data_IF_733054246564
#
_entry.id   IF_733054246564
#
_cell.length_a   1.000
_cell.length_b   1.000
_cell.length_c   1.000
_cell.angle_alpha   90.00
_cell.angle_beta   90.00
_cell.angle_gamma   90.00
#
_symmetry.space_group_name_H-M   'P 1'
#
loop_
_entity.id
_entity.type
_entity.pdbx_description
1 polymer ?
#
# COMPACT_ATOMS: atom_id res chain seq x y z
N UNK A 1 22.39 3.14 -20.46
CA UNK A 1 21.35 4.18 -20.12
C UNK A 1 20.27 3.95 -20.83
N UNK A 2 19.19 2.93 -19.76
CA UNK A 2 18.15 3.24 -20.32
C UNK A 2 17.02 3.94 -20.19
N UNK A 3 16.64 4.96 -20.97
CA UNK A 3 15.44 5.71 -20.46
C UNK A 3 14.57 5.06 -20.36
N UNK A 4 12.92 5.17 -19.05
CA UNK A 4 11.84 5.06 -19.14
C UNK A 4 11.55 6.15 -20.14
N UNK A 5 10.44 5.51 -20.89
CA UNK A 5 9.89 6.49 -21.48
C UNK A 5 8.79 7.43 -20.85
N UNK A 6 8.59 8.78 -21.18
CA UNK A 6 7.63 9.71 -20.42
C UNK A 6 6.60 8.89 -20.67
N UNK A 7 5.97 8.22 -21.21
CA UNK A 7 4.47 7.66 -21.00
C UNK A 7 4.51 6.98 -20.66
N UNK A 8 5.54 6.06 -19.91
CA UNK A 8 5.33 5.09 -18.77
C UNK A 8 4.92 6.17 -17.12
N UNK A 9 5.22 7.06 -17.13
CA UNK A 9 4.62 8.09 -16.29
C UNK A 9 2.62 8.24 -15.98
N UNK A 10 2.54 8.69 -16.86
CA UNK A 10 1.44 8.79 -17.22
C UNK A 10 0.62 7.59 -17.36
N UNK A 11 1.37 6.01 -17.68
CA UNK A 11 0.71 4.63 -17.50
C UNK A 11 0.51 4.37 -16.20
N UNK A 12 1.94 4.86 -15.33
CA UNK A 12 1.95 3.47 -13.79
C UNK A 12 0.78 4.57 -13.05
N UNK A 13 1.31 5.46 -12.94
CA UNK A 13 0.78 6.59 -11.29
C UNK A 13 -0.74 6.87 -11.92
N UNK A 14 -1.09 7.11 -13.24
CA UNK A 14 -2.31 8.07 -13.56
C UNK A 14 -3.30 7.11 -13.76
N UNK A 15 -2.94 5.72 -14.45
CA UNK A 15 -3.68 5.12 -14.84
C UNK A 15 -4.00 3.83 -14.22
N UNK A 16 -3.13 3.34 -13.37
CA UNK A 16 -3.06 2.59 -12.39
C UNK A 16 -4.16 2.35 -11.06
N UNK A 17 -3.98 3.72 -10.56
CA UNK A 17 -4.72 4.72 -9.57
C UNK A 17 -6.11 4.97 -10.05
N UNK A 18 -6.64 4.51 -11.38
CA UNK A 18 -7.81 4.34 -12.09
C UNK A 18 -8.32 3.33 -12.66
N UNK A 19 -7.51 1.92 -12.53
CA UNK A 19 -8.03 1.02 -13.10
C UNK A 19 -9.26 0.33 -11.75
N UNK A 20 -10.53 -0.14 -12.25
CA UNK A 20 -11.12 -1.05 -11.49
C UNK A 20 -10.54 -1.77 -10.27
N UNK A 21 -10.97 -2.32 -9.36
CA UNK A 21 -10.14 -3.22 -8.75
C UNK A 21 -11.00 -4.49 -8.60
N UNK A 22 -12.22 -4.67 -9.50
CA UNK A 22 -12.86 -5.45 -10.15
C UNK A 22 -12.00 -6.74 -11.41
N UNK A 23 -11.77 -5.66 -11.82
CA UNK A 23 -10.35 -6.28 -13.00
C UNK A 23 -8.89 -6.04 -12.70
N UNK A 24 -8.65 -5.21 -11.61
CA UNK A 24 -6.86 -5.33 -11.77
C UNK A 24 -6.67 -6.85 -10.22
N UNK A 25 -7.70 -6.67 -9.57
CA UNK A 25 -7.11 -8.25 -8.64
C UNK A 25 -6.79 -9.44 -8.88
N UNK A 26 -8.25 -9.71 -10.18
CA UNK A 26 -7.97 -11.02 -10.52
C UNK A 26 -6.97 -11.03 -12.00
N UNK A 27 -6.77 -9.82 -12.45
CA UNK A 27 -5.67 -9.73 -13.31
C UNK A 27 -4.03 -10.21 -12.49
N UNK A 28 -3.66 -9.31 -11.24
CA UNK A 28 -2.44 -9.58 -10.47
C UNK A 28 -2.47 -11.20 -10.08
N UNK A 29 -3.43 -11.79 -9.85
CA UNK A 29 -3.92 -13.19 -9.14
C UNK A 29 -3.39 -14.25 -9.83
N UNK A 30 -3.70 -13.58 -11.41
CA UNK A 30 -3.43 -14.85 -12.20
C UNK A 30 -2.02 -14.41 -13.02
N UNK A 31 -1.15 -13.61 -13.15
CA UNK A 31 0.19 -13.19 -12.81
C UNK A 31 1.02 -12.87 -11.80
N UNK A 32 1.47 -14.00 -10.76
CA UNK A 32 2.22 -13.41 -9.84
C UNK A 32 3.35 -12.34 -9.62
N UNK A 33 4.09 -12.90 -11.14
CA UNK A 33 5.25 -12.51 -11.86
C UNK A 33 5.28 -11.56 -12.17
N UNK A 34 4.01 -11.24 -12.94
CA UNK A 34 3.88 -9.37 -13.35
C UNK A 34 2.92 -8.69 -12.21
N UNK A 35 2.98 -9.11 -11.61
CA UNK A 35 2.34 -8.45 -10.01
C UNK A 35 3.15 -8.27 -9.32
N UNK A 36 4.29 -8.50 -8.99
CA UNK A 36 5.25 -8.13 -7.92
C UNK A 36 6.33 -7.34 -8.88
N UNK A 37 6.50 -7.58 -10.17
CA UNK A 37 7.15 -6.50 -11.56
C UNK A 37 6.14 -5.18 -11.39
N UNK A 38 4.95 -4.92 -11.53
CA UNK A 38 4.28 -3.78 -11.39
C UNK A 38 4.36 -3.20 -10.15
N UNK A 39 4.18 -4.12 -8.82
CA UNK A 39 4.10 -3.46 -7.44
C UNK A 39 5.52 -2.53 -7.11
N UNK A 40 6.59 -3.42 -7.36
CA UNK A 40 7.75 -3.00 -7.77
C UNK A 40 8.21 -1.91 -8.25
N UNK A 41 7.82 -2.10 -9.87
CA UNK A 41 7.82 -0.68 -10.44
C UNK A 41 7.00 0.51 -9.85
N UNK A 42 5.83 0.18 -9.54
CA UNK A 42 5.22 1.39 -8.52
C UNK A 42 5.52 2.12 -7.41
N UNK A 43 6.31 0.98 -6.46
CA UNK A 43 7.37 1.62 -5.46
C UNK A 43 8.16 2.49 -5.78
N UNK A 44 9.27 2.11 -6.59
CA UNK A 44 10.24 2.83 -7.21
C UNK A 44 10.01 4.23 -7.84
N UNK A 45 8.73 4.49 -8.13
CA UNK A 45 7.92 5.68 -8.83
C UNK A 45 7.61 6.36 -7.64
N UNK A 46 8.03 6.59 -6.59
CA UNK A 46 7.01 7.07 -5.52
C UNK A 46 7.39 8.37 -5.17
N UNK A 47 8.70 8.86 -5.41
CA UNK A 47 8.84 10.77 -6.01
C UNK A 47 9.01 11.13 -7.23
N UNK A 48 7.98 10.10 -8.09
CA UNK A 48 7.74 10.32 -9.74
C UNK A 48 9.55 9.94 -10.14
N UNK A 49 9.84 10.53 -11.49
CA UNK A 49 10.87 10.13 -11.91
C UNK A 49 11.95 11.47 -12.47
N UNK A 50 13.02 11.25 -12.91
CA UNK A 50 13.55 12.72 -13.61
C UNK A 50 13.50 13.76 -14.15
N UNK A 51 12.46 13.29 -14.52
CA UNK A 51 11.17 14.58 -15.38
C UNK A 51 9.69 14.86 -14.75
N UNK A 52 9.21 13.83 -13.92
CA UNK A 52 7.69 14.06 -13.38
C UNK A 52 7.58 14.05 -11.82
N UNK A 53 7.21 15.72 -10.84
CA UNK A 53 7.01 14.93 -10.05
C UNK A 53 5.78 14.17 -9.51
N UNK A 54 5.46 13.03 -8.69
CA UNK A 54 4.19 12.78 -8.26
C UNK A 54 3.47 13.75 -7.55
N UNK A 55 1.74 14.31 -8.34
CA UNK A 55 1.10 15.01 -7.57
C UNK A 55 0.62 14.77 -6.77
N UNK A 56 0.15 15.56 -5.12
CA UNK A 56 -0.14 15.00 -3.96
C UNK A 56 -1.59 13.86 -4.27
N UNK A 57 -2.19 14.92 -5.31
CA UNK A 57 -3.73 13.92 -5.49
C UNK A 57 -3.57 12.45 -6.39
N UNK A 58 -2.47 12.34 -6.96
CA UNK A 58 -2.10 11.17 -7.88
C UNK A 58 -1.93 9.99 -6.52
N UNK A 59 -0.82 10.52 -5.62
CA UNK A 59 -0.60 9.50 -4.65
C UNK A 59 -1.56 9.26 -3.79
N UNK A 60 -2.07 9.99 -3.14
CA UNK A 60 -3.21 9.67 -2.57
C UNK A 60 -4.49 8.26 -3.13
N UNK A 61 -4.51 8.58 -4.96
CA UNK A 61 -5.23 7.76 -5.58
C UNK A 61 -4.66 6.45 -5.40
N UNK A 62 -3.54 6.21 -5.62
CA UNK A 62 -2.46 5.07 -5.76
C UNK A 62 -2.63 4.54 -4.24
N UNK A 63 -2.23 5.42 -3.48
CA UNK A 63 -2.57 4.65 -1.62
C UNK A 63 -3.82 3.80 -1.56
N UNK A 64 -4.98 4.36 -2.27
CA UNK A 64 -6.15 3.98 -1.85
C UNK A 64 -6.22 2.82 -2.98
N UNK A 65 -5.71 3.26 -4.08
CA UNK A 65 -6.07 1.95 -4.70
C UNK A 65 -5.18 0.86 -4.37
N UNK A 66 -3.68 0.54 -3.46
CA UNK A 66 -3.31 -0.71 -2.98
C UNK A 66 -3.45 -1.00 -2.33
N UNK A 67 -4.44 -0.24 -1.19
CA UNK A 67 -5.03 -0.49 -0.27
C UNK A 67 -6.33 -1.24 -0.47
N UNK A 68 -6.81 -1.03 -1.60
CA UNK A 68 -7.91 -2.02 -2.44
C UNK A 68 -7.71 -3.55 -2.96
N UNK A 69 -6.25 -3.20 -3.79
CA UNK A 69 -5.46 -4.62 -3.79
C UNK A 69 -5.31 -5.54 -2.64
N UNK A 70 -5.04 -4.65 -1.15
CA UNK A 70 -4.75 -5.43 -0.46
C UNK A 70 -5.87 -5.61 0.27
N UNK A 71 -7.22 -5.68 0.69
CA UNK A 71 -8.63 -6.38 1.14
C UNK A 71 -8.62 -6.94 -0.11
N UNK A 72 -8.68 -6.96 -1.73
CA UNK A 72 -8.95 -7.74 -2.29
C UNK A 72 -8.01 -9.13 -2.43
N UNK A 73 -6.56 -8.96 -2.17
CA UNK A 73 -5.85 -10.01 -1.20
C UNK A 73 -6.20 -11.44 -0.20
N UNK A 74 -6.07 -9.92 0.70
CA UNK A 74 -6.69 -10.41 2.15
C UNK A 74 -7.74 -11.65 1.82
N UNK A 75 -9.26 -11.31 1.11
CA UNK A 75 -10.48 -11.78 1.09
C UNK A 75 -9.94 -13.00 0.29
N UNK A 76 -9.42 -13.33 -0.43
CA UNK A 76 -9.12 -14.66 -1.46
C UNK A 76 -7.53 -15.24 -0.89
N UNK A 77 -7.39 -14.61 0.58
CA UNK A 77 -6.05 -15.41 1.30
C UNK A 77 -4.82 -15.75 0.53
N UNK A 78 -4.93 -15.00 -0.61
CA UNK A 78 -3.74 -14.21 -1.28
C UNK A 78 -2.81 -13.50 -0.28
N UNK A 79 -1.44 -14.36 0.26
CA UNK A 79 -0.86 -13.34 1.12
C UNK A 79 0.59 -12.92 0.69
N UNK A 80 0.71 -13.46 -0.56
CA UNK A 80 2.02 -12.97 -1.10
C UNK A 80 1.52 -11.89 -2.01
N UNK A 81 0.50 -11.56 -2.52
CA UNK A 81 0.37 -10.24 -3.28
C UNK A 81 -0.66 -9.40 -2.16
N UNK A 82 -0.69 -10.07 -0.86
CA UNK A 82 -0.99 -8.87 0.44
C UNK A 82 -0.07 -8.27 0.45
N UNK A 83 1.08 -8.87 0.60
CA UNK A 83 2.28 -8.77 1.61
C UNK A 83 2.96 -7.41 0.57
N UNK A 84 3.06 -8.13 -0.63
CA UNK A 84 3.73 -6.95 -2.06
C UNK A 84 2.98 -5.49 -2.08
N UNK A 85 1.54 -5.67 -2.11
CA UNK A 85 0.88 -4.84 -1.84
C UNK A 85 0.99 -3.59 -0.64
N UNK A 86 1.01 -4.42 0.12
CA UNK A 86 0.84 -3.70 0.97
C UNK A 86 2.47 -3.09 1.55
N UNK A 87 3.42 -3.71 1.18
CA UNK A 87 5.07 -3.04 0.86
C UNK A 87 4.94 -1.72 0.17
N UNK A 88 4.30 -1.84 -0.91
CA UNK A 88 4.33 -0.87 -2.04
C UNK A 88 3.11 0.43 -1.30
N UNK A 89 2.13 0.22 -0.81
CA UNK A 89 1.22 1.23 -0.07
C UNK A 89 2.08 1.46 1.10
N UNK A 90 2.66 1.14 2.37
CA UNK A 90 3.44 2.06 3.19
C UNK A 90 4.64 2.77 2.39
N UNK A 91 5.10 2.45 1.67
CA UNK A 91 6.14 3.44 0.86
C UNK A 91 5.48 4.07 0.39
N UNK A 92 4.65 4.22 -0.49
CA UNK A 92 3.68 5.78 -1.09
C UNK A 92 2.71 6.18 0.43
N UNK A 93 2.31 5.60 1.37
CA UNK A 93 1.66 6.22 2.54
C UNK A 93 2.78 6.96 3.31
N UNK A 94 4.00 6.23 3.64
CA UNK A 94 5.18 6.93 4.37
C UNK A 94 5.80 8.16 3.71
N UNK A 95 5.70 8.20 2.16
CA UNK A 95 6.56 9.26 1.78
C UNK A 95 5.41 10.81 1.55
N UNK A 96 4.25 10.48 1.51
CA UNK A 96 3.72 11.59 1.36
C UNK A 96 2.43 11.53 2.32
N UNK A 97 2.36 11.04 3.17
CA UNK A 97 1.19 11.17 4.14
C UNK A 97 0.13 12.22 4.52
N UNK A 98 -0.86 11.04 2.96
CA UNK A 98 -2.14 11.95 2.54
C UNK A 98 -3.27 11.54 3.59
N UNK A 99 -4.07 12.81 3.93
CA UNK A 99 -5.10 12.22 4.88
C UNK A 99 -6.24 11.62 4.44
N UNK A 100 -6.60 11.56 2.88
CA UNK A 100 -7.73 11.15 2.46
C UNK A 100 -7.31 9.49 1.88
N UNK A 101 -5.68 9.11 2.35
CA UNK A 101 -5.86 7.77 1.90
C UNK A 101 -5.47 7.52 3.34
N UNK A 102 -5.38 7.65 4.37
CA UNK A 102 -5.20 7.21 6.04
C UNK A 102 -6.56 7.10 6.62
N UNK A 103 -7.68 7.77 5.79
CA UNK A 103 -9.03 7.86 6.17
C UNK A 103 -10.04 6.31 5.84
N UNK A 104 -9.30 6.32 4.63
CA UNK A 104 -9.67 4.65 4.16
C UNK A 104 -8.77 3.84 4.54
N UNK A 105 -7.48 3.71 4.63
CA UNK A 105 -6.91 2.90 5.47
C UNK A 105 -6.97 2.77 6.62
N UNK A 106 -7.04 3.32 7.61
CA UNK A 106 -7.39 3.14 9.31
C UNK A 106 -8.70 2.28 9.43
N UNK A 107 -9.71 2.52 9.14
CA UNK A 107 -10.70 1.11 9.27
C UNK A 107 -10.69 0.08 8.77
N UNK A 108 -10.07 -0.14 7.86
CA UNK A 108 -9.39 -1.81 7.43
C UNK A 108 -8.46 -2.11 7.88
N UNK A 109 -7.60 -1.52 8.41
CA UNK A 109 -6.70 -2.00 9.59
C UNK A 109 -7.23 -2.67 10.52
N UNK A 110 -8.16 -1.19 10.92
CA UNK A 110 -9.30 -2.11 12.56
C UNK A 110 -9.87 -3.09 12.19
N UNK A 111 -10.32 -3.56 10.72
CA UNK A 111 -11.13 -4.16 10.51
C UNK A 111 -10.25 -5.75 10.30
N UNK A 112 -9.19 -5.33 10.16
CA UNK A 112 -8.25 -6.81 9.73
C UNK A 112 -8.04 -8.31 11.05
N UNK A 113 -8.17 -9.31 10.51
CA UNK A 113 -8.04 -10.34 11.29
C UNK A 113 -7.14 -11.36 11.20
N UNK A 114 -6.70 -11.93 11.57
CA UNK A 114 -6.02 -13.67 11.41
C UNK A 114 -4.99 -13.30 10.90
N UNK A 115 -4.69 -13.86 9.47
CA UNK A 115 -3.54 -13.89 8.82
C UNK A 115 -3.54 -12.52 8.10
N UNK A 116 -4.48 -12.34 7.73
CA UNK A 116 -4.31 -10.65 6.93
C UNK A 116 -3.37 -9.85 7.92
N UNK A 117 -3.78 -9.79 9.64
CA UNK A 117 -3.50 -9.02 10.43
C UNK A 117 -2.17 -9.25 10.66
N UNK A 118 -1.47 -10.52 10.93
CA UNK A 118 -0.50 -10.91 10.64
C UNK A 118 0.54 -9.99 9.94
N UNK A 119 0.13 -10.39 8.62
CA UNK A 119 1.32 -10.27 7.24
C UNK A 119 0.79 -8.56 7.52
N UNK A 120 0.00 -7.81 7.50
CA UNK A 120 0.31 -6.23 7.70
C UNK A 120 1.00 -5.98 9.05
N UNK A 121 0.87 -6.35 9.70
CA UNK A 121 1.85 -5.89 11.21
C UNK A 121 3.05 -6.50 10.91
N UNK A 122 3.67 -7.32 9.71
CA UNK A 122 5.00 -7.85 9.43
C UNK A 122 5.71 -6.18 8.59
N UNK A 123 4.40 -6.18 7.70
CA UNK A 123 5.00 -5.51 6.63
C UNK A 123 4.79 -3.41 7.74
N UNK A 124 4.29 -3.40 8.63
CA UNK A 124 4.33 -1.99 9.32
C UNK A 124 5.51 -2.18 10.31
N UNK A 125 6.16 -2.53 10.40
CA UNK A 125 7.42 -3.16 11.30
C UNK A 125 8.57 -2.81 10.66
N UNK A 126 8.28 -2.88 9.13
CA UNK A 126 9.56 -2.73 8.27
C UNK A 126 9.40 -1.15 7.41
N UNK A 127 8.22 -0.69 7.55
CA UNK A 127 7.39 0.47 7.49
C UNK A 127 7.43 1.52 8.62
N UNK A 128 8.07 1.91 8.98
CA UNK A 128 8.35 2.91 10.60
C UNK A 128 7.76 4.42 10.16
N UNK A 129 8.01 5.04 8.86
CA UNK A 129 7.27 6.00 8.32
C UNK A 129 6.07 6.40 8.40
N UNK A 130 5.05 5.04 7.71
CA UNK A 130 3.89 5.07 7.75
C UNK A 130 3.20 4.48 8.54
N UNK A 131 3.96 3.47 9.50
CA UNK A 131 3.21 2.59 10.61
C UNK A 131 2.85 4.29 11.83
N UNK A 132 3.77 5.54 12.11
CA UNK A 132 3.53 6.39 12.45
C UNK A 132 2.73 7.21 12.10
N UNK A 133 1.81 7.32 11.44
CA UNK A 133 0.63 7.55 10.58
C UNK A 133 -0.60 6.89 11.14
N UNK A 134 -0.41 5.69 11.47
CA UNK A 134 -1.38 4.91 12.31
C UNK A 134 -1.27 5.19 13.92
N UNK A 135 -0.42 6.04 14.81
CA UNK A 135 0.01 5.36 15.84
C UNK A 135 -0.88 5.77 16.81
N UNK A 136 -2.49 6.30 16.65
CA UNK A 136 -3.74 6.12 17.38
C UNK A 136 -4.07 4.46 16.61
N UNK A 137 -3.72 3.95 16.29
CA UNK A 137 -4.72 2.30 16.41
C UNK A 137 -3.63 1.41 17.57
N UNK A 138 -2.12 1.68 17.66
CA UNK A 138 -1.41 1.26 19.19
C UNK A 138 -2.32 0.45 20.50
N UNK A 139 -3.49 2.30 20.82
CA UNK A 139 -4.56 1.61 21.74
C UNK A 139 -5.81 1.89 21.66
N UNK A 140 -5.89 1.30 20.00
CA UNK A 140 -7.33 0.96 19.74
C UNK A 140 -7.48 -0.61 20.37
N UNK A 141 -8.31 -1.10 21.18
CA UNK A 141 -8.55 -1.97 21.61
C UNK A 141 -9.49 -3.06 20.74
N UNK A 142 -10.31 -2.15 19.77
CA UNK A 142 -10.86 -2.70 18.10
C UNK A 142 -9.67 -3.26 17.40
N UNK A 143 -8.79 -3.03 17.35
CA UNK A 143 -7.66 -3.48 15.72
C UNK A 143 -7.15 -4.87 16.52
N UNK A 144 -6.46 -5.76 15.76
CA UNK A 144 -5.91 -6.64 16.12
C UNK A 144 -4.23 -6.53 17.02
N UNK A 145 -4.62 -7.25 17.79
CA UNK A 145 -3.13 -6.96 18.84
C UNK A 145 -1.92 -6.86 18.32
N UNK A 146 -1.44 -7.76 17.07
CA UNK A 146 -0.10 -7.20 16.19
C UNK A 146 -0.19 -6.52 15.87
N UNK A 147 -1.24 -6.08 14.71
CA UNK A 147 -1.60 -4.57 14.51
C UNK A 147 -1.17 -3.66 15.38
N UNK A 148 -1.81 -3.17 16.77
CA UNK A 148 -1.26 -2.21 17.45
C UNK A 148 -0.32 -2.80 17.90
N UNK A 149 0.30 -3.66 18.20
CA UNK A 149 1.88 -4.17 19.01
C UNK A 149 2.67 -3.31 17.52
N UNK A 150 2.50 -3.62 16.18
CA UNK A 150 3.37 -3.20 15.41
C UNK A 150 3.96 -1.52 15.22
N UNK A 151 2.60 -1.16 14.90
CA UNK A 151 2.54 0.18 15.83
C UNK A 151 3.36 1.04 16.39
N UNK A 152 2.76 0.48 17.70
CA UNK A 152 3.47 0.89 18.77
C UNK A 152 4.73 1.08 19.11
N UNK A 153 5.87 -0.39 18.35
CA UNK A 153 6.77 -0.02 18.19
C UNK A 153 7.40 0.44 17.31
N UNK A 154 7.08 0.71 16.31
CA UNK A 154 7.58 1.65 15.24
C UNK A 154 7.14 3.42 15.61
N UNK A 155 6.49 3.64 16.63
CA UNK A 155 6.41 4.92 16.88
C UNK A 155 7.60 5.34 18.28
N UNK A 156 7.76 4.20 18.77
CA UNK A 156 8.37 3.88 20.12
C UNK A 156 10.21 4.74 19.51
N UNK A 157 10.47 6.23 20.44
CA UNK A 157 11.87 6.62 20.53
C UNK A 157 12.86 6.12 20.50
#
# INVERSE_FOLDING_TARGET
>A
MAGGHPEDYEIHVGVLARLDIQQAGPALERDPAQAHSLLRALAEHVDGDDTHMVQFGDAAAVVIWLRDICAYAADQCDWDLLEEAAHTMCTWDGAWDQWSARAKITPWLRALESEAASVMAAVLREHPESAQHFSHLADDRTADPRIRHAVRTSTAP
#
